data_IF_333962970154
#
_entry.id   IF_333962970154
#
_cell.length_a   1.000
_cell.length_b   1.000
_cell.length_c   1.000
_cell.angle_alpha   90.00
_cell.angle_beta   90.00
_cell.angle_gamma   90.00
#
_symmetry.space_group_name_H-M   'P 1'
#
loop_
_entity.id
_entity.type
_entity.pdbx_description
1 polymer ?
#
# COMPACT_ATOMS: atom_id res chain seq x y z
N UNK A 1 26.71 -38.11 38.07
CA UNK A 1 25.36 -37.82 36.69
C UNK A 1 24.70 -37.02 37.14
N UNK A 2 24.54 -35.96 36.63
CA UNK A 2 23.42 -35.03 36.25
C UNK A 2 22.18 -35.03 35.13
N UNK A 3 21.56 -35.60 35.15
CA UNK A 3 20.50 -35.24 34.12
C UNK A 3 19.84 -34.26 33.56
N UNK A 4 20.21 -33.36 31.80
CA UNK A 4 19.94 -32.25 32.04
C UNK A 4 18.25 -32.90 31.16
N UNK A 5 17.38 -32.28 31.44
CA UNK A 5 16.21 -32.14 30.72
C UNK A 5 15.80 -31.92 29.81
N UNK A 6 15.91 -32.07 28.79
CA UNK A 6 15.61 -30.90 27.08
C UNK A 6 14.13 -30.73 26.96
N UNK A 7 13.72 -29.68 27.64
CA UNK A 7 12.43 -29.18 27.17
C UNK A 7 12.37 -29.05 25.48
N UNK A 8 11.20 -29.68 24.41
CA UNK A 8 11.23 -29.25 23.53
C UNK A 8 10.60 -28.33 23.36
N UNK A 9 11.19 -27.09 23.09
CA UNK A 9 10.84 -25.48 22.26
C UNK A 9 10.00 -25.92 20.83
N UNK A 10 8.75 -25.70 20.74
CA UNK A 10 8.21 -25.71 19.70
C UNK A 10 8.38 -24.25 19.20
N UNK A 11 8.45 -24.11 18.05
CA UNK A 11 8.79 -22.40 17.00
C UNK A 11 8.03 -22.91 15.93
N UNK A 12 6.96 -22.47 16.16
CA UNK A 12 5.28 -22.48 15.30
C UNK A 12 5.92 -21.18 14.42
N UNK A 13 6.80 -21.13 13.16
CA UNK A 13 6.62 -19.66 12.09
C UNK A 13 4.89 -19.58 11.10
N UNK A 14 4.39 -19.10 12.10
CA UNK A 14 3.02 -18.38 11.34
C UNK A 14 4.11 -17.27 9.90
N UNK A 15 3.55 -17.72 8.66
CA UNK A 15 3.74 -17.34 7.77
C UNK A 15 2.65 -16.94 6.84
N UNK A 16 2.02 -16.04 7.18
CA UNK A 16 0.60 -14.96 6.62
C UNK A 16 1.20 -15.08 4.51
N UNK A 17 1.26 -16.28 4.01
CA UNK A 17 0.84 -15.51 2.24
C UNK A 17 -0.53 -16.06 1.83
N UNK A 18 -1.24 -14.66 1.97
CA UNK A 18 -2.78 -14.77 1.77
C UNK A 18 -2.17 -14.52 -0.47
N UNK A 19 -1.61 -15.47 -0.83
CA UNK A 19 -1.88 -15.12 -2.52
C UNK A 19 -3.08 -15.53 -3.03
N UNK A 20 -4.21 -14.59 -2.96
CA UNK A 20 -5.39 -14.95 -3.93
C UNK A 20 -4.91 -14.93 -5.37
N UNK A 21 -5.13 -16.30 -5.98
CA UNK A 21 -5.25 -16.65 -6.80
C UNK A 21 -7.00 -17.46 -7.19
N UNK A 22 -7.54 -17.13 -8.84
CA UNK A 22 -8.46 -17.07 -8.53
C UNK A 22 -8.77 -18.74 -9.14
N UNK A 23 -9.81 -19.69 -8.81
CA UNK A 23 -10.01 -20.90 -9.39
C UNK A 23 -8.87 -22.23 -8.75
N UNK A 24 -10.01 -23.57 -8.80
CA UNK A 24 -10.84 -23.95 -7.57
C UNK A 24 -9.90 -25.20 -6.55
N UNK A 25 -10.70 -24.81 -5.56
CA UNK A 25 -10.54 -25.85 -4.31
C UNK A 25 -10.29 -27.23 -5.06
N UNK A 26 -8.52 -27.92 -4.62
CA UNK A 26 -8.89 -28.80 -4.94
C UNK A 26 -8.00 -29.82 -3.12
N UNK A 27 -9.00 -30.55 -2.95
CA UNK A 27 -8.43 -31.27 -1.56
C UNK A 27 -7.38 -30.83 -0.41
N UNK A 28 -7.07 -30.63 0.50
CA UNK A 28 -5.74 -30.77 1.33
C UNK A 28 -5.10 -32.48 1.51
N UNK A 29 -4.34 -32.79 0.91
CA UNK A 29 -3.79 -34.05 0.73
C UNK A 29 -2.66 -33.69 1.72
N UNK A 30 -2.07 -34.21 3.26
CA UNK A 30 -1.30 -34.21 4.07
C UNK A 30 -0.03 -34.98 3.62
N UNK A 31 1.24 -34.56 2.83
CA UNK A 31 2.24 -35.41 3.45
C UNK A 31 2.99 -34.77 3.98
N UNK A 32 2.70 -35.94 4.79
CA UNK A 32 3.56 -35.82 6.22
C UNK A 32 4.66 -36.42 6.09
N UNK A 33 5.91 -35.61 5.61
CA UNK A 33 7.36 -35.75 5.49
C UNK A 33 8.01 -35.92 6.94
N UNK A 34 8.20 -36.98 7.67
CA UNK A 34 9.27 -36.19 8.68
C UNK A 34 10.56 -36.48 7.74
N UNK A 35 11.05 -35.07 8.01
CA UNK A 35 12.81 -34.83 8.15
C UNK A 35 13.16 -35.17 9.40
N UNK A 36 14.29 -36.01 9.53
CA UNK A 36 15.46 -36.52 10.94
C UNK A 36 16.56 -35.36 9.80
N UNK A 37 16.66 -34.64 10.64
CA UNK A 37 18.36 -34.07 10.75
C UNK A 37 19.42 -34.96 10.72
N UNK A 38 20.10 -35.39 10.09
CA UNK A 38 21.28 -35.98 10.17
C UNK A 38 22.38 -35.56 10.40
N UNK A 39 22.53 -34.02 10.68
CA UNK A 39 23.58 -33.56 11.12
C UNK A 39 23.59 -32.45 12.58
N UNK A 40 24.37 -32.41 12.68
CA UNK A 40 24.04 -31.64 14.05
C UNK A 40 24.42 -29.95 13.87
N UNK A 41 23.80 -28.48 13.88
CA UNK A 41 23.74 -27.39 13.77
C UNK A 41 25.25 -27.08 13.50
N UNK A 42 25.38 -26.32 12.39
CA UNK A 42 26.73 -25.60 12.73
C UNK A 42 26.38 -24.16 13.15
N UNK A 43 27.03 -23.83 14.02
CA UNK A 43 26.28 -22.12 14.40
C UNK A 43 26.62 -21.33 12.95
N UNK A 44 25.62 -20.93 12.75
CA UNK A 44 25.47 -19.67 11.50
C UNK A 44 26.15 -18.36 12.41
N UNK A 45 27.24 -18.05 11.94
CA UNK A 45 28.11 -16.83 12.07
C UNK A 45 26.78 -15.67 11.45
N UNK A 46 25.93 -15.37 11.92
CA UNK A 46 24.80 -14.09 11.83
C UNK A 46 25.96 -12.83 11.61
N UNK A 47 26.35 -12.19 10.41
CA UNK A 47 26.55 -11.12 10.28
C UNK A 47 25.18 -10.01 10.71
N UNK A 48 25.76 -9.09 11.39
CA UNK A 48 24.94 -8.22 11.81
C UNK A 48 23.94 -7.67 11.05
N UNK A 49 23.10 -8.07 10.06
CA UNK A 49 22.40 -6.82 9.60
C UNK A 49 21.77 -5.00 9.87
N UNK A 50 22.88 -4.36 9.73
CA UNK A 50 22.33 -3.22 9.99
C UNK A 50 20.82 -2.60 9.44
N UNK A 51 20.05 -3.13 10.05
CA UNK A 51 18.94 -2.19 9.85
C UNK A 51 19.29 -0.89 10.50
N UNK A 52 18.79 0.10 9.05
CA UNK A 52 18.85 1.34 9.50
C UNK A 52 17.89 2.06 10.19
N UNK A 53 17.54 3.29 11.25
CA UNK A 53 16.32 2.95 11.97
C UNK A 53 15.49 3.85 11.11
N UNK A 54 14.72 2.83 10.61
CA UNK A 54 13.42 3.00 9.87
C UNK A 54 12.76 3.84 11.16
N UNK A 55 12.33 5.21 11.22
CA UNK A 55 11.34 5.88 12.07
C UNK A 55 9.92 5.10 11.75
N UNK A 56 9.82 4.32 12.25
CA UNK A 56 7.73 3.40 12.28
C UNK A 56 7.33 4.29 13.24
N UNK A 57 6.85 5.09 12.73
CA UNK A 57 6.00 6.29 13.56
C UNK A 57 4.85 6.72 12.60
N UNK A 58 4.51 5.79 11.47
CA UNK A 58 3.27 6.24 10.90
C UNK A 58 2.82 5.11 10.73
N UNK A 59 1.74 4.39 11.95
CA UNK A 59 0.46 3.74 11.67
C UNK A 59 -0.47 3.47 11.33
N UNK A 60 -0.31 5.18 10.98
CA UNK A 60 -2.16 5.69 9.91
C UNK A 60 -1.17 6.38 9.00
N UNK A 61 -2.41 6.49 8.42
CA UNK A 61 -2.64 7.69 6.93
C UNK A 61 -3.77 7.74 6.55
N UNK A 62 -3.85 8.50 5.44
CA UNK A 62 -5.52 9.08 5.01
C UNK A 62 -6.22 8.89 3.29
N UNK A 63 -7.09 8.47 3.35
CA UNK A 63 -8.00 8.12 2.28
C UNK A 63 -8.44 9.12 1.93
N UNK A 64 -8.40 9.74 0.83
CA UNK A 64 -9.20 10.45 -0.15
C UNK A 64 -10.18 10.20 -1.09
N UNK A 65 -10.97 10.54 -0.94
CA UNK A 65 -12.48 10.37 -2.12
C UNK A 65 -12.11 11.68 -3.00
N UNK A 66 -11.66 11.13 -3.94
CA UNK A 66 -12.11 11.82 -5.47
C UNK A 66 -12.95 11.65 -6.40
N UNK A 67 -13.75 12.86 -6.71
CA UNK A 67 -14.54 12.82 -8.15
C UNK A 67 -14.77 13.63 -8.92
N UNK A 68 -14.71 13.59 -10.25
CA UNK A 68 -15.15 14.17 -11.17
C UNK A 68 -16.42 15.16 -10.66
N UNK A 69 -17.47 14.66 -9.87
CA UNK A 69 -18.93 15.49 -10.04
C UNK A 69 -18.67 15.79 -8.57
N UNK A 70 -19.16 16.93 -8.16
CA UNK A 70 -19.85 17.48 -6.59
C UNK A 70 -20.36 16.68 -5.74
N UNK A 71 -19.65 16.02 -4.73
CA UNK A 71 -20.01 15.05 -3.95
C UNK A 71 -21.14 16.05 -2.62
N UNK A 72 -22.26 15.26 -2.20
CA UNK A 72 -23.38 16.13 -1.38
C UNK A 72 -22.33 15.58 0.00
N UNK A 73 -22.44 16.46 1.25
CA UNK A 73 -21.83 16.08 2.00
C UNK A 73 -22.18 14.72 3.25
N UNK A 74 -23.23 14.24 3.06
CA UNK A 74 -23.91 13.46 3.02
C UNK A 74 -23.81 11.92 2.63
N UNK A 75 -22.99 11.97 1.46
CA UNK A 75 -22.31 10.83 0.80
C UNK A 75 -20.97 11.19 0.65
N UNK A 76 -19.92 11.24 1.74
CA UNK A 76 -18.73 11.77 2.23
C UNK A 76 -18.38 9.98 2.76
N UNK A 77 -17.09 9.76 2.17
CA UNK A 77 -16.77 8.87 2.71
C UNK A 77 -16.00 9.12 4.24
N UNK A 78 -16.52 8.04 5.49
CA UNK A 78 -16.64 7.86 6.23
C UNK A 78 -16.33 6.51 6.93
N UNK A 79 -15.93 6.33 8.06
CA UNK A 79 -14.86 5.48 8.68
C UNK A 79 -15.91 4.04 8.32
N UNK A 80 -16.94 4.13 8.59
CA UNK A 80 -17.65 2.50 7.63
C UNK A 80 -17.35 2.05 6.68
N UNK A 81 -17.43 2.94 5.62
CA UNK A 81 -17.62 2.97 4.14
C UNK A 81 -16.22 1.22 3.94
N UNK A 82 -15.35 1.55 4.40
CA UNK A 82 -14.27 0.02 3.91
C UNK A 82 -14.39 -0.72 4.68
N UNK A 83 -14.18 -1.92 4.29
CA UNK A 83 -13.73 -3.35 4.66
C UNK A 83 -12.33 -2.84 5.98
N UNK A 84 -12.58 -3.07 7.36
CA UNK A 84 -12.11 -3.37 7.80
C UNK A 84 -12.12 -4.68 8.71
N UNK A 85 -10.33 -4.39 9.47
CA UNK A 85 -10.35 -5.84 10.74
C UNK A 85 -9.89 -7.13 10.09
N UNK A 86 -9.99 -8.47 10.86
CA UNK A 86 -8.97 -9.23 10.41
C UNK A 86 -9.35 -9.53 8.93
N UNK A 87 -8.31 -9.61 7.77
CA UNK A 87 -8.20 -9.72 7.03
C UNK A 87 -8.22 -8.63 5.54
N UNK A 88 -8.72 -7.85 6.24
CA UNK A 88 -8.33 -6.48 5.37
C UNK A 88 -6.90 -5.88 5.56
N UNK A 89 -6.46 -4.77 4.77
CA UNK A 89 -5.46 -4.09 5.11
C UNK A 89 -5.41 -2.74 6.17
N UNK A 90 -6.56 -2.94 6.16
CA UNK A 90 -7.06 -1.71 7.06
C UNK A 90 -7.59 -2.03 8.78
N UNK A 91 -6.26 -1.76 10.05
CA UNK A 91 -7.21 -2.13 11.05
C UNK A 91 -9.02 -1.55 11.29
N UNK A 92 -8.44 -0.53 11.64
CA UNK A 92 -9.33 0.72 11.37
C UNK A 92 -9.24 1.71 10.86
N UNK A 93 -10.54 2.62 10.45
CA UNK A 93 -10.42 3.73 9.82
C UNK A 93 -11.01 4.63 10.82
N UNK A 94 -11.12 6.04 10.85
CA UNK A 94 -11.83 6.64 11.89
C UNK A 94 -12.11 7.95 11.00
N UNK A 95 -12.89 8.85 10.49
CA UNK A 95 -13.39 10.19 10.75
C UNK A 95 -12.77 11.30 11.66
N UNK A 96 -12.05 11.98 10.35
CA UNK A 96 -10.74 13.08 10.84
C UNK A 96 -12.18 14.79 11.07
N UNK A 97 -11.46 15.81 11.73
CA UNK A 97 -12.28 17.08 11.95
C UNK A 97 -12.00 17.42 10.48
N UNK A 98 -12.94 18.61 10.19
CA UNK A 98 -13.06 19.17 8.97
C UNK A 98 -11.94 20.23 8.38
N UNK A 99 -11.33 20.79 9.92
CA UNK A 99 -10.25 21.72 9.99
C UNK A 99 -8.96 20.51 9.50
N UNK A 100 -8.84 19.48 10.62
CA UNK A 100 -7.64 18.75 10.00
C UNK A 100 -7.68 17.99 8.27
N UNK A 101 -8.88 17.73 8.01
CA UNK A 101 -9.06 17.59 6.78
C UNK A 101 -8.94 18.09 5.68
N UNK A 102 -9.44 19.99 5.71
CA UNK A 102 -8.59 20.67 4.81
C UNK A 102 -7.50 20.30 4.77
N UNK A 103 -6.38 20.45 5.99
CA UNK A 103 -5.38 20.59 6.05
C UNK A 103 -4.68 19.57 5.12
N UNK A 104 -5.25 18.12 5.02
CA UNK A 104 -4.61 16.82 5.22
C UNK A 104 -4.98 17.24 3.22
N UNK A 105 -5.75 17.73 2.83
CA UNK A 105 -5.86 18.18 1.26
C UNK A 105 -5.40 18.78 0.52
N UNK A 106 -4.66 19.77 1.40
CA UNK A 106 -3.57 21.32 1.34
C UNK A 106 -1.95 20.04 0.96
N UNK A 107 -1.87 19.52 2.28
CA UNK A 107 -0.83 18.50 1.86
C UNK A 107 -0.39 17.84 0.68
N UNK A 108 -1.99 16.76 0.52
CA UNK A 108 -2.02 15.65 -0.36
C UNK A 108 -1.87 16.74 -2.08
N UNK A 109 -2.03 17.73 -2.01
CA UNK A 109 -2.21 18.38 -3.49
C UNK A 109 -0.02 18.83 -3.36
N UNK A 110 0.00 20.00 -2.47
CA UNK A 110 1.31 20.54 -2.26
C UNK A 110 2.78 19.55 -1.92
N UNK A 111 2.41 18.69 -1.64
CA UNK A 111 3.62 17.48 -1.16
C UNK A 111 3.77 16.31 -1.75
N UNK A 112 2.75 15.65 -1.45
CA UNK A 112 2.21 14.20 -2.03
C UNK A 112 2.14 14.03 -3.39
N UNK A 113 1.21 14.67 -4.42
CA UNK A 113 0.35 14.35 -5.29
C UNK A 113 2.14 15.15 -6.43
N UNK A 114 2.26 14.55 -7.64
CA UNK A 114 3.07 14.72 -8.68
C UNK A 114 3.35 16.58 -8.54
N UNK A 115 4.41 16.99 -8.52
CA UNK A 115 4.52 18.47 -8.96
C UNK A 115 4.06 18.95 -10.53
N UNK A 116 3.63 20.07 -10.30
CA UNK A 116 2.95 20.66 -11.64
C UNK A 116 2.00 19.52 -12.36
N UNK A 117 1.62 18.96 -11.93
CA UNK A 117 0.08 18.04 -11.88
C UNK A 117 -1.10 18.58 -11.53
N UNK A 118 -1.60 19.05 -10.93
CA UNK A 118 -2.60 19.47 -9.89
C UNK A 118 -2.27 21.09 -9.19
N UNK A 119 -3.34 21.78 -8.58
CA UNK A 119 -3.33 22.65 -8.22
C UNK A 119 -4.60 23.22 -7.02
N UNK A 120 -4.62 23.53 -6.31
CA UNK A 120 -5.58 23.60 -5.13
C UNK A 120 -6.29 24.97 -5.81
N UNK A 121 -7.86 25.23 -5.69
CA UNK A 121 -8.58 25.91 -6.66
C UNK A 121 -9.87 26.21 -5.48
N UNK A 122 -9.74 25.51 -4.46
CA UNK A 122 -10.69 26.17 -2.95
C UNK A 122 -10.55 24.96 -2.23
N UNK A 123 -11.14 24.99 -1.15
CA UNK A 123 -10.93 23.61 0.06
C UNK A 123 -10.84 22.80 -0.43
N UNK A 124 -12.08 22.10 -1.10
CA UNK A 124 -12.22 21.23 -1.36
C UNK A 124 -12.17 20.77 -2.56
N UNK A 125 -11.29 21.73 -3.83
CA UNK A 125 -11.73 21.43 -5.11
C UNK A 125 -9.91 21.74 -5.57
N UNK A 126 -9.69 20.61 -6.59
CA UNK A 126 -8.42 20.52 -7.21
C UNK A 126 -8.94 20.75 -8.46
N UNK A 127 -7.42 21.27 -9.24
CA UNK A 127 -7.31 21.43 -10.97
C UNK A 127 -6.61 20.86 -11.43
N UNK A 128 -6.50 19.69 -12.01
CA UNK A 128 -5.59 18.57 -12.94
C UNK A 128 -5.19 19.58 -13.98
N UNK A 129 -3.70 20.29 -14.30
CA UNK A 129 -3.30 20.92 -15.30
C UNK A 129 -2.31 20.18 -16.39
N UNK A 130 -2.24 19.01 -15.63
CA UNK A 130 -1.48 18.32 -17.29
C UNK A 130 -0.17 17.52 -16.60
N UNK A 131 0.98 17.59 -17.46
CA UNK A 131 1.87 16.50 -17.45
C UNK A 131 2.07 15.29 -17.13
N UNK A 132 1.13 14.28 -17.57
CA UNK A 132 0.88 12.66 -17.46
C UNK A 132 1.70 12.14 -18.72
N UNK A 133 1.97 12.59 -19.65
CA UNK A 133 2.96 12.03 -20.60
C UNK A 133 4.47 12.35 -19.99
N UNK A 134 5.30 13.05 -19.02
CA UNK A 134 6.00 13.22 -18.66
C UNK A 134 5.98 11.61 -17.27
N UNK A 135 4.53 12.13 -16.65
CA UNK A 135 4.78 11.14 -15.01
C UNK A 135 4.99 9.68 -16.14
N UNK A 136 3.98 9.39 -17.37
CA UNK A 136 4.04 7.70 -17.92
C UNK A 136 5.49 7.58 -18.04
N UNK A 137 6.21 8.72 -19.13
CA UNK A 137 8.16 8.14 -19.24
C UNK A 137 8.68 8.02 -17.94
N UNK A 138 8.84 9.02 -17.20
CA UNK A 138 8.97 8.62 -15.59
C UNK A 138 8.99 7.03 -15.49
N UNK A 139 7.17 7.06 -14.84
CA UNK A 139 7.54 5.45 -14.77
C UNK A 139 7.76 4.26 -15.48
N UNK A 140 7.69 4.47 -16.80
CA UNK A 140 8.11 3.23 -17.63
C UNK A 140 9.67 3.23 -17.73
N UNK A 141 10.48 3.91 -17.17
CA UNK A 141 11.89 4.27 -17.28
C UNK A 141 12.16 3.61 -15.62
N UNK A 142 11.18 4.09 -14.47
CA UNK A 142 11.07 4.01 -13.10
C UNK A 142 11.32 1.96 -13.54
N UNK A 143 10.29 2.11 -13.85
CA UNK A 143 10.08 0.60 -13.87
C UNK A 143 11.66 -0.31 -14.75
N UNK A 144 11.45 -0.24 -15.68
CA UNK A 144 12.79 -1.08 -16.61
C UNK A 144 13.66 -0.95 -15.77
N UNK A 145 14.25 0.44 -14.89
CA UNK A 145 15.25 0.55 -14.07
C UNK A 145 15.13 -0.69 -12.82
N UNK A 146 14.16 -0.59 -12.07
CA UNK A 146 13.88 -1.78 -11.39
C UNK A 146 13.93 -3.10 -11.68
N UNK A 147 13.21 -3.56 -12.74
CA UNK A 147 13.54 -4.66 -13.19
C UNK A 147 14.58 -5.28 -13.74
N UNK A 148 15.47 -4.07 -13.92
CA UNK A 148 17.04 -4.57 -14.51
C UNK A 148 17.70 -4.75 -12.96
N UNK A 149 18.01 -4.16 -11.91
CA UNK A 149 18.16 -4.48 -10.97
C UNK A 149 18.29 -5.89 -10.33
N UNK A 150 16.89 -6.40 -11.10
CA UNK A 150 16.84 -8.16 -10.41
C UNK A 150 18.16 -9.00 -10.86
N UNK A 151 18.48 -10.13 -10.19
CA UNK A 151 19.49 -10.86 -10.76
C UNK A 151 19.25 -11.78 -10.23
N UNK A 152 19.58 -13.05 -10.67
CA UNK A 152 19.86 -14.65 -9.82
C UNK A 152 19.75 -14.62 -8.72
N UNK A 153 20.97 -13.56 -7.91
CA UNK A 153 21.26 -13.33 -6.91
C UNK A 153 20.69 -12.80 -5.17
N UNK A 154 19.67 -11.80 -6.30
CA UNK A 154 19.57 -11.02 -5.13
C UNK A 154 17.35 -11.40 -4.93
N UNK A 155 16.98 -11.97 -6.17
CA UNK A 155 15.76 -12.05 -6.41
C UNK A 155 15.06 -12.64 -5.08
N UNK A 156 15.62 -13.45 -4.47
CA UNK A 156 15.11 -13.94 -2.62
C UNK A 156 15.63 -13.11 -1.81
N UNK A 157 15.91 -11.72 -1.98
CA UNK A 157 16.13 -10.81 -0.54
C UNK A 157 14.88 -10.37 0.15
N UNK A 158 14.82 -10.79 1.13
CA UNK A 158 13.87 -9.57 1.72
C UNK A 158 13.82 -8.35 1.89
N UNK A 159 12.95 -8.02 0.99
CA UNK A 159 12.66 -6.09 0.75
C UNK A 159 13.60 -6.19 0.02
N UNK A 160 13.47 -6.86 -0.94
CA UNK A 160 14.68 -6.71 -2.32
C UNK A 160 14.39 -6.06 -3.73
N UNK A 161 14.71 -6.09 -4.26
CA UNK A 161 14.36 -5.84 -5.91
C UNK A 161 13.52 -5.85 -6.26
N UNK A 162 13.24 -7.25 -6.46
CA UNK A 162 11.59 -8.13 -6.51
C UNK A 162 10.48 -7.12 -5.24
N UNK A 163 10.68 -7.02 -4.47
CA UNK A 163 9.52 -6.61 -3.51
C UNK A 163 9.29 -4.86 -4.24
N UNK A 164 10.56 -4.32 -4.56
CA UNK A 164 10.92 -2.81 -5.11
C UNK A 164 10.03 -2.52 -6.24
N UNK A 165 10.51 -3.66 -6.74
CA UNK A 165 9.36 -3.63 -7.88
C UNK A 165 7.65 -3.65 -8.07
N UNK A 166 7.51 -4.94 -7.32
CA UNK A 166 6.01 -4.82 -7.07
C UNK A 166 5.69 -3.35 -6.36
N UNK A 167 6.33 -2.74 -5.34
CA UNK A 167 5.49 -1.19 -4.89
C UNK A 167 5.76 -0.55 -5.71
N UNK A 168 6.45 -0.20 -6.77
CA UNK A 168 6.78 0.86 -8.04
C UNK A 168 5.43 0.62 -8.93
N UNK A 169 4.92 -0.96 -9.00
CA UNK A 169 3.70 -1.05 -9.74
C UNK A 169 2.42 -0.79 -9.19
N UNK A 170 2.33 -0.98 -8.14
CA UNK A 170 1.05 -0.56 -7.13
C UNK A 170 1.03 1.00 -6.57
N UNK A 171 2.07 1.62 -5.89
CA UNK A 171 1.69 2.55 -5.49
C UNK A 171 3.24 3.68 -6.37
N UNK A 172 3.17 4.04 -7.58
CA UNK A 172 4.28 4.88 -8.12
C UNK A 172 4.79 6.14 -7.40
N UNK A 173 3.34 6.86 -6.77
CA UNK A 173 3.88 7.81 -6.05
C UNK A 173 4.87 7.67 -4.85
N UNK A 174 4.81 6.48 -4.27
CA UNK A 174 5.62 6.46 -2.94
C UNK A 174 4.89 6.85 -1.70
N UNK A 175 3.70 6.84 -1.70
CA UNK A 175 3.00 7.79 -0.46
C UNK A 175 1.89 6.48 -0.14
N UNK A 176 2.19 6.66 1.14
CA UNK A 176 1.06 6.07 2.25
C UNK A 176 -0.73 6.59 1.69
N UNK A 177 -0.58 7.16 1.10
CA UNK A 177 -2.15 7.79 1.17
C UNK A 177 -2.83 6.86 -0.26
N UNK A 178 -4.51 6.48 0.53
CA UNK A 178 -4.85 5.80 -0.76
C UNK A 178 -6.03 6.75 -1.11
N UNK A 179 -6.95 6.02 -2.33
CA UNK A 179 -7.61 6.99 -2.96
C UNK A 179 -9.06 6.17 -3.27
N UNK A 180 -10.60 6.49 -3.11
CA UNK A 180 -11.28 6.28 -3.13
C UNK A 180 -12.23 6.78 -4.22
N UNK A 181 -12.46 6.20 -5.57
CA UNK A 181 -12.23 6.99 -6.76
C UNK A 181 -13.69 6.89 -6.98
N UNK A 182 -14.52 5.87 -5.85
CA UNK A 182 -16.12 5.55 -6.44
C UNK A 182 -17.18 7.10 -5.89
N UNK A 183 -17.55 7.51 -7.21
CA UNK A 183 -18.47 8.68 -6.79
C UNK A 183 -19.72 8.12 -6.53
N UNK A 184 -20.23 6.71 -6.99
CA UNK A 184 -21.36 6.21 -6.30
C UNK A 184 -21.50 5.31 -5.42
N UNK A 185 -20.50 5.41 -4.43
CA UNK A 185 -20.41 4.96 -2.89
C UNK A 185 -20.60 3.10 -2.03
N UNK A 186 -20.37 2.92 -3.47
CA UNK A 186 -20.57 1.19 -3.83
C UNK A 186 -18.79 0.09 -3.15
N UNK A 187 -18.02 1.15 -3.32
CA UNK A 187 -16.72 0.60 -3.14
C UNK A 187 -16.40 -0.07 -1.89
N UNK A 188 -15.84 -0.81 -1.38
CA UNK A 188 -15.57 -0.89 -0.12
C UNK A 188 -14.30 -1.16 0.24
N UNK A 189 -13.72 -0.71 -0.74
CA UNK A 189 -12.05 -0.21 -0.96
C UNK A 189 -11.63 0.67 -1.00
N UNK A 190 -10.65 0.87 -0.60
CA UNK A 190 -9.79 2.26 -1.26
C UNK A 190 -8.58 1.78 -2.38
N UNK A 191 -7.62 2.92 -3.88
CA UNK A 191 -7.10 2.37 -4.07
C UNK A 191 -5.75 2.84 -3.97
N UNK A 192 -4.13 2.10 -4.54
CA UNK A 192 -3.48 3.10 -4.27
C UNK A 192 -2.79 3.99 -5.40
N UNK A 193 -2.33 4.82 -5.29
CA UNK A 193 -1.58 5.96 -6.42
C UNK A 193 -1.57 5.18 -7.70
N UNK A 194 -1.31 4.04 -7.87
CA UNK A 194 -1.38 3.50 -9.72
C UNK A 194 -2.63 3.67 -10.18
N UNK A 195 -3.67 2.95 -9.40
CA UNK A 195 -5.19 2.98 -10.01
C UNK A 195 -5.48 4.95 -10.19
N UNK A 196 -5.25 5.64 -8.80
CA UNK A 196 -5.22 7.28 -8.83
C UNK A 196 -4.76 7.90 -10.29
N UNK A 197 -3.65 7.46 -10.47
CA UNK A 197 -2.96 7.84 -11.66
C UNK A 197 -3.56 7.51 -13.05
N UNK A 198 -4.28 5.82 -13.15
CA UNK A 198 -4.46 5.61 -14.27
C UNK A 198 -6.01 6.75 -14.14
N UNK A 199 -6.72 6.76 -13.41
CA UNK A 199 -7.71 8.28 -13.33
C UNK A 199 -7.68 9.35 -13.34
N UNK A 200 -6.02 9.87 -13.32
CA UNK A 200 -5.77 10.47 -13.98
C UNK A 200 -5.47 10.49 -15.32
N UNK A 201 -4.81 9.73 -15.75
CA UNK A 201 -4.61 9.46 -17.33
C UNK A 201 -5.96 9.21 -18.28
N UNK A 202 -7.30 9.65 -17.63
CA UNK A 202 -8.75 9.80 -18.00
C UNK A 202 -8.81 11.06 -18.47
N UNK A 203 -8.10 12.15 -17.64
CA UNK A 203 -8.69 13.60 -17.55
C UNK A 203 -7.53 14.64 -18.49
N UNK A 204 -8.59 15.75 -18.80
CA UNK A 204 -8.14 16.58 -19.65
C UNK A 204 -7.38 17.95 -18.96
N UNK A 205 -6.53 18.66 -19.01
CA UNK A 205 -5.81 19.45 -18.79
C UNK A 205 -7.12 20.36 -18.24
N UNK A 206 -7.28 21.26 -17.08
CA UNK A 206 -8.24 21.84 -16.80
C UNK A 206 -9.51 21.27 -16.01
N UNK A 207 -9.32 20.14 -16.32
CA UNK A 207 -10.38 19.55 -15.33
C UNK A 207 -10.57 19.47 -13.52
N UNK A 208 -11.82 20.36 -13.57
CA UNK A 208 -11.92 20.06 -11.70
C UNK A 208 -12.38 18.73 -11.33
N UNK A 209 -11.50 18.74 -10.08
CA UNK A 209 -12.01 17.41 -9.13
C UNK A 209 -12.08 17.93 -8.02
N UNK A 210 -13.10 16.96 -7.04
CA UNK A 210 -14.24 17.44 -5.66
C UNK A 210 -13.30 16.41 -5.51
N UNK A 211 -12.79 16.73 -3.86
CA UNK A 211 -12.75 16.23 -2.61
C UNK A 211 -13.47 16.27 -1.76
N UNK A 212 -14.02 15.11 -1.33
CA UNK A 212 -15.61 14.80 -0.62
C UNK A 212 -14.83 14.02 0.92
N UNK A 213 -15.63 12.86 1.76
CA UNK A 213 -14.53 12.81 2.72
C UNK A 213 -13.22 12.90 2.63
N UNK A 214 -12.25 13.12 3.93
CA UNK A 214 -11.22 12.54 4.12
C UNK A 214 -11.25 11.07 5.15
N UNK A 215 -10.63 10.49 5.43
CA UNK A 215 -10.58 9.59 6.83
C UNK A 215 -8.73 9.43 7.07
N UNK A 216 -8.95 9.08 8.47
CA UNK A 216 -7.39 8.41 8.81
C UNK A 216 -7.87 6.86 8.83
N UNK A 217 -6.70 5.77 8.45
CA UNK A 217 -6.95 4.62 8.77
C UNK A 217 -5.54 4.27 9.35
N UNK A 218 -5.93 2.76 10.17
CA UNK A 218 -4.75 2.29 10.72
C UNK A 218 -4.53 1.47 9.93
N UNK A 219 -2.73 0.58 9.72
CA UNK A 219 -2.39 -0.94 9.48
C UNK A 219 -1.46 -1.31 10.03
#
# INVERSE_FOLDING_TARGET
MAAFRISKIWVFHFIPFTVYLPYPSFPCCQFRIKIIPDKKPKELQVKGIKFNHLNFKIMHSRIFQISKMWIEKENYLNEDTLHQGDGSFYDYCAEIDDEERKEDIRYLVNTALPKDMFELVGDDTIRYIGGVEQWKENFVTNIRKKAEAITTENMLEFVGPVYQLEKALENPLDIAYHFYLDGEGYQSFAEKSFAFMEFVCTLEPGTILYIGGVIDYHF
#
